data_IF_634593673879
#
_entry.id   IF_634593673879
#
_cell.length_a   1.000
_cell.length_b   1.000
_cell.length_c   1.000
_cell.angle_alpha   90.00
_cell.angle_beta   90.00
_cell.angle_gamma   90.00
#
_symmetry.space_group_name_H-M   'P 1'
#
loop_
_entity.id
_entity.type
_entity.pdbx_description
1 polymer ?
#
# COMPACT_ATOMS: atom_id res chain seq x y z
N UNK A 1 -39.85 -32.59 -22.17
CA UNK A 1 -38.43 -32.04 -22.04
C UNK A 1 -38.08 -30.30 -20.92
N UNK A 2 -36.94 -30.11 -20.52
CA UNK A 2 -36.97 -28.87 -19.87
C UNK A 2 -35.88 -28.24 -20.50
N UNK A 3 -35.88 -26.84 -20.78
CA UNK A 3 -35.24 -26.31 -21.39
C UNK A 3 -35.00 -25.05 -19.99
N UNK A 4 -33.36 -24.83 -19.41
CA UNK A 4 -33.04 -23.76 -18.49
C UNK A 4 -34.13 -24.09 -17.07
N UNK A 5 -34.63 -25.09 -16.87
CA UNK A 5 -35.97 -25.34 -15.43
C UNK A 5 -37.28 -25.24 -16.23
N UNK A 6 -37.69 -24.71 -17.47
CA UNK A 6 -39.18 -25.05 -17.77
C UNK A 6 -39.50 -25.86 -18.73
N UNK A 7 -40.52 -26.55 -18.72
CA UNK A 7 -41.42 -27.41 -19.44
C UNK A 7 -41.58 -26.51 -20.49
N UNK A 8 -41.02 -27.05 -21.94
CA UNK A 8 -41.18 -26.84 -23.03
C UNK A 8 -42.46 -27.13 -23.97
N UNK A 9 -43.01 -26.60 -24.20
CA UNK A 9 -44.73 -26.72 -24.77
C UNK A 9 -44.40 -26.53 -26.30
N UNK A 10 -45.76 -27.55 -26.68
CA UNK A 10 -46.08 -27.27 -28.54
C UNK A 10 -46.09 -26.00 -28.95
N UNK A 11 -45.65 -25.19 -29.49
CA UNK A 11 -45.27 -23.96 -30.21
C UNK A 11 -44.29 -23.20 -29.46
N UNK A 12 -43.96 -23.30 -28.17
CA UNK A 12 -42.64 -22.33 -27.42
C UNK A 12 -41.68 -22.35 -28.57
N UNK A 13 -41.00 -21.21 -28.60
CA UNK A 13 -39.56 -20.57 -28.57
C UNK A 13 -38.34 -20.99 -28.05
N UNK A 14 -37.55 -21.33 -28.80
CA UNK A 14 -36.71 -21.54 -27.83
C UNK A 14 -35.41 -21.41 -28.63
N UNK A 15 -34.23 -20.10 -28.11
CA UNK A 15 -32.89 -20.19 -28.30
C UNK A 15 -32.05 -21.24 -27.83
N UNK A 16 -31.59 -21.60 -29.37
CA UNK A 16 -30.12 -22.91 -29.18
C UNK A 16 -29.54 -22.04 -29.46
N UNK A 17 -28.06 -22.04 -28.37
CA UNK A 17 -27.12 -21.07 -28.56
C UNK A 17 -25.75 -21.61 -28.76
N UNK A 18 -25.52 -22.90 -27.94
CA UNK A 18 -24.25 -23.69 -27.44
C UNK A 18 -24.46 -25.49 -28.00
N UNK A 19 -24.83 -25.41 -28.92
CA UNK A 19 -24.50 -26.82 -29.80
C UNK A 19 -23.41 -27.20 -30.05
N UNK A 20 -22.73 -28.45 -29.73
CA UNK A 20 -20.97 -28.54 -30.43
C UNK A 20 -21.31 -28.43 -32.19
N UNK A 21 -21.84 -28.71 -32.78
CA UNK A 21 -22.11 -27.99 -33.96
C UNK A 21 -22.83 -26.78 -34.17
N UNK A 22 -21.90 -25.80 -33.84
CA UNK A 22 -22.71 -24.56 -34.22
C UNK A 22 -23.85 -24.08 -35.38
N UNK A 23 -23.17 -25.20 -36.54
CA UNK A 23 -24.70 -24.53 -37.74
C UNK A 23 -25.52 -25.23 -37.25
N UNK A 24 -26.30 -25.56 -36.18
CA UNK A 24 -27.26 -25.93 -35.69
C UNK A 24 -27.77 -25.32 -34.46
N UNK A 25 -27.31 -24.07 -34.28
CA UNK A 25 -27.81 -23.00 -33.31
C UNK A 25 -28.98 -22.19 -34.49
N UNK A 26 -29.60 -21.84 -33.25
CA UNK A 26 -30.66 -21.18 -34.01
C UNK A 26 -31.90 -20.87 -33.03
N UNK A 27 -32.35 -20.13 -33.48
CA UNK A 27 -33.98 -19.92 -33.05
C UNK A 27 -34.87 -21.28 -33.50
N UNK A 28 -35.53 -22.01 -33.11
CA UNK A 28 -36.69 -23.06 -32.78
C UNK A 28 -37.66 -22.84 -32.06
N UNK A 29 -38.46 -23.68 -32.74
CA UNK A 29 -40.25 -23.57 -32.47
C UNK A 29 -40.41 -25.24 -31.98
N UNK A 30 -41.02 -25.55 -30.98
CA UNK A 30 -41.36 -26.83 -30.23
C UNK A 30 -42.22 -27.48 -31.46
N UNK A 31 -41.96 -28.25 -32.35
CA UNK A 31 -43.49 -29.48 -33.08
C UNK A 31 -44.07 -29.97 -32.88
N UNK A 32 -42.88 -30.81 -31.75
CA UNK A 32 -43.99 -32.17 -30.95
C UNK A 32 -43.35 -31.92 -29.48
N UNK A 33 -43.96 -32.22 -28.43
CA UNK A 33 -43.03 -32.43 -27.34
C UNK A 33 -42.69 -33.61 -26.72
N UNK A 34 -42.98 -34.65 -28.21
CA UNK A 34 -42.39 -36.31 -27.49
C UNK A 34 -43.73 -36.88 -26.70
N UNK A 35 -43.23 -38.28 -26.59
CA UNK A 35 -43.74 -38.84 -26.02
C UNK A 35 -42.99 -40.11 -25.86
N UNK A 36 -43.53 -41.55 -24.87
CA UNK A 36 -43.56 -42.76 -24.72
C UNK A 36 -42.81 -43.69 -26.10
N UNK A 37 -43.28 -43.11 -27.15
CA UNK A 37 -43.01 -43.91 -28.43
C UNK A 37 -42.43 -42.80 -29.52
N UNK A 38 -42.59 -41.43 -29.01
CA UNK A 38 -41.90 -40.94 -30.35
C UNK A 38 -41.14 -39.69 -29.93
N UNK A 39 -40.48 -38.87 -30.70
CA UNK A 39 -39.42 -37.77 -30.33
C UNK A 39 -39.88 -36.50 -30.10
N UNK A 40 -39.40 -36.15 -29.20
CA UNK A 40 -39.19 -34.34 -29.05
C UNK A 40 -38.70 -33.66 -30.17
N UNK A 41 -39.54 -32.78 -30.70
CA UNK A 41 -39.10 -32.02 -32.09
C UNK A 41 -38.86 -30.80 -31.93
N UNK A 42 -37.83 -30.52 -31.96
CA UNK A 42 -37.60 -28.73 -32.54
C UNK A 42 -37.47 -28.61 -34.20
N UNK A 43 -37.86 -27.30 -34.61
CA UNK A 43 -37.68 -27.20 -36.18
C UNK A 43 -37.48 -25.79 -36.42
N UNK A 44 -36.43 -25.30 -36.95
CA UNK A 44 -36.07 -23.99 -37.01
C UNK A 44 -37.06 -23.16 -37.44
N UNK A 45 -37.62 -21.56 -36.17
CA UNK A 45 -38.37 -20.75 -36.40
C UNK A 45 -38.58 -20.09 -37.88
N UNK A 46 -39.94 -19.89 -38.13
CA UNK A 46 -40.10 -19.79 -39.69
C UNK A 46 -39.69 -18.55 -39.87
N UNK A 47 -39.18 -17.69 -39.03
CA UNK A 47 -38.88 -16.27 -39.41
C UNK A 47 -36.92 -16.37 -39.13
N UNK A 48 -36.47 -17.47 -39.13
CA UNK A 48 -34.76 -18.00 -38.58
C UNK A 48 -34.77 -19.02 -39.06
N UNK A 49 -35.05 -19.67 -40.10
CA UNK A 49 -35.08 -20.80 -41.22
C UNK A 49 -34.65 -20.98 -42.67
N UNK A 50 -34.57 -19.64 -43.30
CA UNK A 50 -33.56 -19.66 -44.39
C UNK A 50 -32.03 -18.52 -44.27
N UNK A 51 -31.26 -18.77 -45.23
CA UNK A 51 -30.40 -18.11 -45.30
C UNK A 51 -30.28 -16.71 -45.35
N UNK A 52 -31.31 -16.05 -45.65
CA UNK A 52 -31.30 -14.65 -45.66
C UNK A 52 -32.66 -14.03 -44.54
N UNK A 53 -32.82 -14.87 -44.35
CA UNK A 53 -33.42 -14.82 -42.14
C UNK A 53 -32.57 -14.32 -41.07
N UNK A 54 -31.14 -14.93 -41.75
CA UNK A 54 -30.04 -14.88 -40.40
C UNK A 54 -29.52 -13.51 -40.98
N UNK A 55 -29.65 -12.41 -40.67
CA UNK A 55 -28.48 -11.30 -40.60
C UNK A 55 -27.35 -11.06 -39.08
N UNK A 56 -26.10 -10.58 -39.61
CA UNK A 56 -25.21 -10.27 -38.30
C UNK A 56 -25.62 -9.12 -37.58
N UNK A 57 -26.24 -8.93 -36.41
CA UNK A 57 -26.59 -8.53 -35.43
C UNK A 57 -27.97 -8.55 -34.76
N UNK A 58 -28.75 -9.72 -35.53
CA UNK A 58 -30.22 -9.75 -35.33
C UNK A 58 -29.39 -10.14 -33.36
N UNK A 59 -31.14 -9.34 -32.70
CA UNK A 59 -30.98 -10.15 -31.37
C UNK A 59 -32.84 -10.53 -31.29
N UNK A 60 -32.30 -11.95 -30.53
CA UNK A 60 -33.24 -12.33 -29.58
C UNK A 60 -33.43 -11.47 -27.91
N UNK A 61 -34.57 -11.95 -27.43
CA UNK A 61 -34.97 -11.54 -25.86
C UNK A 61 -35.41 -13.13 -25.61
N UNK A 62 -34.18 -13.63 -24.04
CA UNK A 62 -34.90 -14.56 -23.53
C UNK A 62 -36.09 -14.01 -22.57
N UNK A 63 -37.13 -14.42 -22.68
CA UNK A 63 -38.46 -14.10 -21.68
C UNK A 63 -38.67 -15.11 -20.58
N UNK A 64 -37.64 -16.48 -21.10
CA UNK A 64 -37.70 -17.70 -19.49
C UNK A 64 -37.02 -18.60 -19.33
N UNK A 65 -37.07 -18.80 -18.28
CA UNK A 65 -35.85 -19.45 -17.40
C UNK A 65 -35.26 -19.26 -16.43
N UNK A 66 -35.18 -19.89 -15.69
CA UNK A 66 -34.10 -19.97 -14.16
C UNK A 66 -32.93 -19.39 -14.20
N UNK A 67 -31.92 -19.47 -15.39
CA UNK A 67 -30.85 -18.83 -15.07
C UNK A 67 -30.84 -17.98 -16.88
N UNK A 68 -30.97 -18.04 -17.85
CA UNK A 68 -31.03 -17.02 -18.79
C UNK A 68 -32.26 -16.53 -19.44
N UNK A 69 -33.24 -16.33 -18.51
CA UNK A 69 -34.41 -15.76 -18.19
C UNK A 69 -34.10 -14.20 -18.18
N UNK A 70 -34.77 -12.91 -18.99
CA UNK A 70 -34.44 -11.71 -19.02
C UNK A 70 -32.80 -11.36 -19.43
N UNK A 71 -32.68 -12.62 -20.71
CA UNK A 71 -31.32 -11.76 -21.32
C UNK A 71 -31.52 -11.76 -22.65
N UNK A 72 -30.95 -10.71 -23.73
CA UNK A 72 -30.63 -10.71 -24.74
C UNK A 72 -29.28 -10.86 -25.55
N UNK A 73 -29.52 -11.36 -26.62
CA UNK A 73 -29.06 -12.21 -27.11
C UNK A 73 -28.64 -11.86 -28.82
N UNK A 74 -27.35 -11.21 -29.54
CA UNK A 74 -26.92 -10.93 -30.55
C UNK A 74 -26.69 -11.85 -31.62
N UNK A 75 -27.11 -12.07 -32.77
CA UNK A 75 -26.28 -13.22 -33.53
C UNK A 75 -25.12 -12.23 -34.00
N UNK A 76 -23.63 -12.83 -33.70
CA UNK A 76 -22.22 -12.81 -34.20
C UNK A 76 -21.27 -13.46 -35.52
N UNK A 77 -22.01 -13.84 -36.19
CA UNK A 77 -21.35 -15.27 -36.92
C UNK A 77 -21.07 -14.73 -38.03
N UNK A 78 -21.75 -14.92 -39.19
CA UNK A 78 -21.78 -14.37 -40.18
C UNK A 78 -23.10 -13.97 -41.29
N UNK A 79 -23.16 -12.85 -41.46
CA UNK A 79 -24.64 -12.37 -42.50
C UNK A 79 -24.75 -13.47 -43.86
N UNK A 80 -26.05 -13.53 -43.85
CA UNK A 80 -26.66 -14.65 -44.34
C UNK A 80 -26.38 -15.79 -44.01
N UNK A 81 -25.73 -16.54 -43.49
CA UNK A 81 -25.08 -17.90 -43.28
C UNK A 81 -25.98 -18.91 -44.01
N UNK A 82 -25.24 -19.81 -44.40
CA UNK A 82 -26.02 -21.34 -45.35
C UNK A 82 -26.18 -22.08 -44.48
N UNK A 83 -27.33 -22.27 -43.96
CA UNK A 83 -28.08 -23.27 -43.19
C UNK A 83 -27.65 -24.80 -43.16
N UNK A 84 -27.01 -25.34 -42.23
CA UNK A 84 -26.56 -26.35 -42.40
C UNK A 84 -24.91 -26.76 -42.73
N UNK A 85 -24.35 -25.46 -42.93
CA UNK A 85 -22.79 -25.34 -43.17
C UNK A 85 -22.23 -24.64 -42.64
N UNK A 86 -22.59 -23.12 -42.33
CA UNK A 86 -22.19 -21.76 -41.79
C UNK A 86 -22.34 -22.41 -40.56
N UNK A 87 -21.06 -21.78 -39.52
CA UNK A 87 -21.45 -21.81 -37.78
C UNK A 87 -22.72 -20.71 -37.69
N UNK A 88 -23.50 -20.89 -36.89
CA UNK A 88 -24.17 -19.66 -36.34
C UNK A 88 -24.11 -19.59 -34.95
N UNK A 89 -23.36 -18.14 -34.36
CA UNK A 89 -23.13 -18.11 -33.06
C UNK A 89 -23.83 -16.79 -32.53
N UNK A 90 -24.27 -16.65 -31.21
CA UNK A 90 -25.11 -15.79 -30.57
C UNK A 90 -23.95 -15.29 -29.55
N UNK A 91 -23.79 -13.47 -29.21
CA UNK A 91 -23.10 -12.97 -27.83
C UNK A 91 -24.60 -12.90 -27.11
N UNK A 92 -24.21 -12.90 -25.63
CA UNK A 92 -25.04 -12.30 -24.74
C UNK A 92 -24.81 -10.66 -24.70
N UNK A 93 -25.86 -9.82 -25.18
CA UNK A 93 -25.29 -8.52 -25.15
C UNK A 93 -26.15 -7.72 -23.90
N UNK A 94 -27.45 -8.25 -23.36
CA UNK A 94 -27.78 -7.32 -22.16
C UNK A 94 -28.55 -8.25 -21.13
N UNK A 95 -28.80 -8.73 -19.74
CA UNK A 95 -29.91 -9.12 -18.90
C UNK A 95 -29.26 -9.50 -17.66
N UNK A 96 -29.58 -10.65 -16.88
CA UNK A 96 -28.19 -11.27 -15.86
C UNK A 96 -27.68 -12.22 -16.19
N UNK A 97 -26.44 -11.65 -15.55
CA UNK A 97 -25.26 -12.49 -15.66
C UNK A 97 -24.12 -12.24 -17.26
N UNK A 98 -24.52 -10.86 -17.52
CA UNK A 98 -23.59 -10.49 -18.80
C UNK A 98 -22.37 -9.77 -17.96
N UNK A 99 -22.63 -9.61 -17.14
CA UNK A 99 -21.20 -9.58 -16.54
C UNK A 99 -21.31 -10.44 -15.01
N UNK A 100 -19.36 -10.35 -14.52
CA UNK A 100 -19.42 -11.27 -13.28
C UNK A 100 -18.15 -10.60 -12.87
N UNK A 101 -18.31 -9.73 -11.52
CA UNK A 101 -17.37 -9.01 -10.63
C UNK A 101 -16.54 -9.94 -10.58
N UNK A 102 -15.69 -9.71 -10.92
CA UNK A 102 -13.78 -10.36 -10.67
C UNK A 102 -13.63 -10.27 -8.89
N UNK A 103 -12.07 -10.51 -8.88
CA UNK A 103 -11.80 -9.87 -7.13
C UNK A 103 -11.58 -8.86 -6.65
N UNK A 104 -11.71 -8.48 -6.08
CA UNK A 104 -11.83 -6.87 -5.61
C UNK A 104 -12.78 -5.91 -6.26
N UNK A 105 -13.94 -6.31 -7.35
CA UNK A 105 -15.03 -5.55 -7.59
C UNK A 105 -16.63 -6.29 -7.33
N UNK A 106 -16.73 -4.94 -6.71
CA UNK A 106 -18.18 -5.42 -6.72
C UNK A 106 -19.32 -4.60 -8.04
N UNK A 107 -20.15 -5.71 -8.42
CA UNK A 107 -21.27 -5.48 -9.12
C UNK A 107 -22.56 -5.51 -8.53
N UNK A 108 -23.59 -4.33 -8.34
CA UNK A 108 -24.88 -4.45 -7.52
C UNK A 108 -25.68 -3.54 -8.70
N UNK A 109 -26.42 -4.35 -9.18
CA UNK A 109 -26.92 -3.99 -10.42
C UNK A 109 -26.45 -3.92 -11.75
N UNK A 110 -26.42 -2.37 -11.84
CA UNK A 110 -25.68 -1.98 -13.13
C UNK A 110 -24.67 -1.47 -12.63
N UNK A 111 -24.20 -1.46 -11.20
CA UNK A 111 -22.92 -0.14 -10.80
C UNK A 111 -22.04 -1.05 -10.62
N UNK A 112 -20.60 -1.03 -10.78
CA UNK A 112 -19.43 -1.34 -10.63
C UNK A 112 -18.62 -0.48 -9.65
N UNK A 113 -18.77 -1.16 -8.44
CA UNK A 113 -17.52 -0.46 -6.99
C UNK A 113 -16.46 -1.46 -7.54
N UNK A 114 -15.22 -0.56 -6.59
CA UNK A 114 -14.37 -1.53 -6.11
C UNK A 114 -14.58 -1.67 -4.74
N UNK A 115 -14.09 -3.15 -4.62
CA UNK A 115 -13.74 -3.73 -2.39
C UNK A 115 -12.77 -3.20 -1.92
N UNK A 116 -13.37 -2.29 -1.07
CA UNK A 116 -12.76 -1.47 -0.93
C UNK A 116 -11.96 -2.29 0.63
N UNK A 117 -12.24 -3.23 0.78
CA UNK A 117 -11.96 -4.28 1.83
C UNK A 117 -10.39 -5.40 1.36
N UNK A 118 -10.74 -5.15 -0.34
CA UNK A 118 -9.32 -5.68 -1.22
C UNK A 118 -8.44 -4.87 -1.58
N UNK A 119 -9.08 -3.79 -2.24
CA UNK A 119 -8.44 -2.54 -2.52
C UNK A 119 -8.61 -1.43 -1.90
N UNK A 120 -7.52 -0.57 -2.82
CA UNK A 120 -7.43 0.50 -1.64
C UNK A 120 -7.59 1.54 -3.20
N UNK A 121 -8.99 2.78 -2.05
CA UNK A 121 -9.34 3.76 -2.90
C UNK A 121 -8.91 5.21 -2.65
N UNK A 122 -8.97 6.15 -3.04
CA UNK A 122 -8.04 7.65 -2.98
C UNK A 122 -9.08 8.40 -1.69
N UNK A 123 -10.66 8.23 -1.75
CA UNK A 123 -11.31 8.71 -0.95
C UNK A 123 -11.42 8.63 0.48
N UNK A 124 -10.99 7.12 0.58
CA UNK A 124 -10.80 7.06 2.30
C UNK A 124 -9.73 6.30 3.14
N UNK A 125 -9.68 6.63 4.20
CA UNK A 125 -8.63 6.10 4.82
C UNK A 125 -8.38 4.64 5.36
N UNK A 126 -7.50 4.18 4.18
CA UNK A 126 -6.96 2.56 3.96
C UNK A 126 -6.24 1.84 4.85
N UNK A 127 -6.57 0.70 5.77
CA UNK A 127 -5.87 -0.03 6.28
C UNK A 127 -5.27 -1.38 4.99
N UNK A 128 -4.23 -1.80 5.53
CA UNK A 128 -3.28 -2.66 4.20
C UNK A 128 -2.75 -3.72 5.33
N UNK A 129 -3.99 -4.52 5.80
CA UNK A 129 -3.20 -5.74 6.72
C UNK A 129 -2.80 -6.86 6.31
N UNK A 130 -2.91 -6.96 4.83
CA UNK A 130 -2.46 -8.18 4.20
C UNK A 130 -1.66 -8.03 2.59
N UNK A 131 -1.04 -7.09 2.84
CA UNK A 131 -0.21 -7.06 1.58
C UNK A 131 1.00 -6.71 1.39
N UNK A 132 1.72 -7.44 1.38
CA UNK A 132 3.47 -7.73 0.95
C UNK A 132 3.92 -6.03 0.18
N UNK A 133 4.40 -5.37 0.97
CA UNK A 133 4.92 -4.05 0.53
C UNK A 133 6.69 -4.17 0.42
N UNK A 134 7.05 -4.37 -0.89
CA UNK A 134 8.83 -4.22 -0.86
C UNK A 134 9.53 -3.13 -1.30
N UNK A 135 10.05 -2.77 -0.18
CA UNK A 135 10.62 -1.56 -0.21
C UNK A 135 9.73 0.12 -0.68
N UNK A 136 8.75 0.26 0.10
CA UNK A 136 7.70 1.15 -0.02
C UNK A 136 8.78 2.96 -0.47
N UNK A 137 8.42 3.40 -1.51
CA UNK A 137 8.75 5.24 -1.05
C UNK A 137 7.53 6.17 -0.39
N UNK A 138 8.02 6.28 0.15
CA UNK A 138 6.70 6.82 1.17
C UNK A 138 7.27 8.46 0.56
N UNK A 139 6.28 9.51 0.35
CA UNK A 139 6.26 11.06 0.31
C UNK A 139 5.90 11.97 1.37
N UNK A 140 5.70 13.19 2.09
CA UNK A 140 5.37 13.77 2.60
C UNK A 140 6.24 13.85 3.86
N UNK A 141 5.17 13.62 4.70
CA UNK A 141 5.69 13.45 6.68
C UNK A 141 5.12 12.52 7.49
N UNK A 142 5.40 10.84 6.86
CA UNK A 142 4.39 9.91 7.25
C UNK A 142 4.45 9.70 8.78
N UNK A 143 3.78 9.30 9.18
CA UNK A 143 3.79 9.24 10.93
C UNK A 143 4.05 7.72 11.46
N UNK A 144 4.51 7.40 12.05
CA UNK A 144 4.68 6.07 13.14
C UNK A 144 4.42 6.44 14.74
N UNK A 145 3.56 5.72 15.60
CA UNK A 145 3.80 5.31 16.69
C UNK A 145 5.90 5.87 17.34
N UNK A 146 5.55 6.10 18.26
CA UNK A 146 6.63 6.36 19.45
C UNK A 146 6.77 4.76 20.29
N UNK A 147 7.99 4.10 19.92
CA UNK A 147 8.12 3.42 21.03
C UNK A 147 8.97 3.66 22.26
N UNK A 148 8.64 2.75 23.23
CA UNK A 148 9.27 2.83 24.77
C UNK A 148 10.96 2.80 24.51
N UNK A 149 11.81 3.97 25.39
CA UNK A 149 12.83 3.84 24.84
C UNK A 149 13.96 2.41 24.97
N UNK A 150 14.90 2.31 24.71
CA UNK A 150 15.82 0.86 24.52
C UNK A 150 14.62 -0.56 23.95
N UNK A 151 13.73 -0.30 23.13
CA UNK A 151 13.37 -0.67 22.32
C UNK A 151 14.18 -1.08 21.22
N UNK A 152 14.24 -2.85 21.14
CA UNK A 152 15.07 -3.60 20.04
C UNK A 152 14.21 -4.37 19.07
N UNK A 153 13.73 -3.88 17.95
CA UNK A 153 12.91 -4.45 17.08
C UNK A 153 12.85 -4.00 15.72
N UNK A 154 11.93 -4.92 14.93
CA UNK A 154 11.71 -4.46 13.48
C UNK A 154 10.92 -3.16 13.13
N UNK A 155 10.28 -2.88 14.18
CA UNK A 155 9.53 -1.56 14.13
C UNK A 155 10.31 -0.22 13.33
N UNK A 156 9.66 0.22 12.54
CA UNK A 156 10.05 2.06 12.21
C UNK A 156 10.36 2.69 13.65
N UNK A 157 11.80 3.26 13.01
CA UNK A 157 11.87 4.43 14.37
C UNK A 157 10.95 5.56 14.01
N UNK A 158 10.75 5.98 14.78
CA UNK A 158 9.38 7.62 14.64
C UNK A 158 10.80 8.70 15.01
N UNK A 159 11.30 9.94 14.61
CA UNK A 159 12.14 10.88 14.87
C UNK A 159 11.69 11.49 16.23
N UNK A 160 10.92 11.29 16.74
CA UNK A 160 10.69 11.01 18.28
C UNK A 160 11.49 10.23 18.85
N UNK A 161 11.43 8.95 18.41
CA UNK A 161 12.27 7.90 19.58
C UNK A 161 13.67 8.27 19.05
N UNK A 162 14.05 8.78 17.83
CA UNK A 162 15.38 8.72 17.25
C UNK A 162 15.80 10.25 18.45
N UNK A 163 15.17 11.11 18.37
CA UNK A 163 15.77 12.33 19.02
C UNK A 163 16.27 11.53 20.83
N UNK A 164 15.23 11.02 21.05
CA UNK A 164 15.06 10.78 22.51
C UNK A 164 16.13 9.37 23.01
N UNK A 165 16.74 8.98 21.75
CA UNK A 165 18.22 7.89 21.51
C UNK A 165 19.50 8.54 21.72
N UNK A 166 19.45 10.04 21.16
CA UNK A 166 20.52 10.82 21.13
C UNK A 166 20.48 11.67 22.37
N UNK A 167 19.61 11.65 23.29
CA UNK A 167 19.35 12.97 24.20
C UNK A 167 20.51 11.90 25.33
N UNK A 168 21.19 12.43 26.00
CA UNK A 168 22.33 12.26 27.11
C UNK A 168 23.48 11.44 26.79
N UNK A 169 23.79 11.31 25.34
CA UNK A 169 25.01 10.83 24.55
C UNK A 169 25.88 12.06 24.93
N UNK A 170 27.48 11.24 24.62
CA UNK A 170 28.67 12.66 24.91
C UNK A 170 28.45 13.56 23.20
N UNK A 171 27.93 14.87 22.57
CA UNK A 171 27.89 15.28 21.75
C UNK A 171 29.56 15.68 21.16
N UNK A 172 30.49 16.35 22.05
CA UNK A 172 31.71 16.19 21.48
C UNK A 172 32.41 16.43 22.96
N UNK A 173 34.14 16.43 22.45
CA UNK A 173 35.13 16.76 23.45
C UNK A 173 35.96 18.16 22.42
N UNK A 174 35.58 18.66 23.40
CA UNK A 174 36.46 19.97 22.90
C UNK A 174 38.01 20.24 23.84
N UNK A 175 39.15 19.98 23.17
CA UNK A 175 40.43 20.15 23.84
C UNK A 175 41.17 21.90 23.36
N UNK A 176 41.09 22.05 24.98
CA UNK A 176 42.09 23.85 24.42
C UNK A 176 43.10 23.50 25.19
N UNK A 177 44.43 23.64 24.29
CA UNK A 177 45.91 24.12 25.24
C UNK A 177 46.51 25.37 24.93
N UNK A 178 45.39 26.79 24.48
CA UNK A 178 45.96 27.82 24.89
C UNK A 178 44.58 28.38 25.22
N UNK A 179 44.56 29.67 25.60
CA UNK A 179 43.12 30.48 25.82
C UNK A 179 42.51 30.70 24.82
N UNK A 180 41.45 30.48 25.06
CA UNK A 180 40.77 30.69 23.53
C UNK A 180 39.31 30.92 24.26
N UNK A 181 38.27 30.70 23.44
CA UNK A 181 36.40 30.57 23.47
C UNK A 181 36.31 29.12 23.46
N UNK A 182 35.66 28.60 24.42
CA UNK A 182 34.81 27.26 24.09
C UNK A 182 33.33 28.31 23.57
N UNK A 183 33.01 27.29 22.83
CA UNK A 183 31.27 27.62 21.72
C UNK A 183 30.76 26.39 22.50
N UNK A 184 29.80 25.85 23.20
CA UNK A 184 28.77 25.06 22.92
C UNK A 184 28.53 24.20 21.69
N UNK A 185 28.71 22.98 21.44
CA UNK A 185 28.25 22.32 20.30
C UNK A 185 27.12 22.12 20.13
N UNK A 186 26.10 22.52 19.43
CA UNK A 186 24.66 22.69 18.95
C UNK A 186 24.25 21.21 19.62
N UNK A 187 22.69 21.34 20.39
CA UNK A 187 22.71 20.12 20.46
C UNK A 187 23.02 19.65 22.77
N UNK A 188 24.30 20.41 22.72
CA UNK A 188 24.92 20.45 23.88
C UNK A 188 23.71 21.01 24.90
N UNK A 189 23.72 20.21 26.27
CA UNK A 189 22.90 21.29 26.99
C UNK A 189 23.56 21.34 28.98
N UNK A 190 24.71 20.08 28.76
CA UNK A 190 25.55 20.26 30.24
C UNK A 190 26.61 19.68 29.60
N UNK A 191 27.69 19.95 30.09
CA UNK A 191 28.97 19.86 30.06
C UNK A 191 30.18 19.03 31.75
N UNK A 192 30.90 18.53 31.12
CA UNK A 192 31.84 17.91 31.84
C UNK A 192 32.96 18.58 31.71
N UNK A 193 34.17 19.46 32.87
CA UNK A 193 35.41 20.18 32.22
C UNK A 193 36.20 19.36 33.50
N UNK A 194 37.57 19.10 32.21
CA UNK A 194 38.46 19.03 32.77
C UNK A 194 39.69 19.85 32.74
N UNK A 195 40.38 20.51 34.14
CA UNK A 195 41.28 21.47 34.35
C UNK A 195 42.63 20.55 34.59
N UNK A 196 43.10 20.43 34.18
CA UNK A 196 44.68 19.67 34.09
C UNK A 196 45.69 21.24 33.99
N UNK A 197 46.28 21.13 35.37
CA UNK A 197 47.07 22.95 35.24
C UNK A 197 48.56 22.25 35.45
N UNK A 198 49.72 22.97 34.88
CA UNK A 198 50.69 22.52 35.34
C UNK A 198 51.76 23.93 35.78
N UNK A 199 51.86 23.81 36.87
CA UNK A 199 51.86 24.95 37.99
C UNK A 199 51.20 26.45 37.90
N UNK A 200 50.84 26.65 39.13
CA UNK A 200 50.38 27.95 38.77
C UNK A 200 48.92 27.89 38.53
N UNK A 201 48.01 27.77 38.98
CA UNK A 201 46.26 28.21 38.96
C UNK A 201 45.95 28.79 37.67
N UNK A 202 45.73 27.92 36.66
CA UNK A 202 44.34 28.38 35.87
C UNK A 202 43.12 28.18 36.13
N UNK A 203 42.05 29.25 36.06
CA UNK A 203 41.31 29.37 36.41
C UNK A 203 40.01 29.45 35.23
N UNK A 204 39.20 28.72 35.04
CA UNK A 204 38.21 28.76 33.85
C UNK A 204 36.95 30.05 34.04
N UNK A 205 37.36 31.30 34.32
CA UNK A 205 36.53 32.04 33.97
C UNK A 205 35.43 32.58 35.32
N UNK A 206 34.26 33.35 35.21
CA UNK A 206 33.85 34.46 36.26
C UNK A 206 32.23 33.99 35.90
N UNK A 207 31.88 32.53 36.58
CA UNK A 207 30.80 31.91 36.55
C UNK A 207 30.65 30.72 37.20
N UNK A 208 29.36 30.69 37.66
CA UNK A 208 29.63 29.78 38.59
C UNK A 208 30.38 27.91 37.86
N UNK A 209 31.22 27.68 38.43
CA UNK A 209 32.13 26.13 38.26
C UNK A 209 34.06 26.82 37.87
N UNK A 210 34.44 28.07 38.75
CA UNK A 210 35.60 28.58 38.52
C UNK A 210 36.08 27.44 39.09
N UNK A 211 36.88 26.30 38.69
CA UNK A 211 37.62 25.36 39.13
C UNK A 211 39.29 25.56 38.68
N UNK A 212 40.37 25.82 39.71
CA UNK A 212 41.80 25.82 39.77
C UNK A 212 42.28 24.72 40.26
N UNK A 213 43.57 24.61 38.94
CA UNK A 213 44.16 23.70 39.22
C UNK A 213 45.37 23.68 40.15
N UNK A 214 44.99 23.53 41.36
CA UNK A 214 46.39 23.24 42.73
C UNK A 214 47.25 22.43 42.32
N UNK A 215 48.85 23.37 42.05
CA UNK A 215 50.03 22.56 41.95
C UNK A 215 50.26 21.74 40.64
N UNK A 216 51.09 21.60 40.69
CA UNK A 216 52.18 20.67 39.03
C UNK A 216 51.22 19.74 39.10
N UNK A 217 50.49 19.51 38.34
CA UNK A 217 49.78 18.24 37.51
C UNK A 217 48.85 17.74 38.48
N UNK A 218 48.14 18.53 38.74
CA UNK A 218 46.74 18.64 39.65
C UNK A 218 45.52 18.59 38.49
N UNK A 219 44.68 17.46 38.24
CA UNK A 219 43.21 17.60 37.62
C UNK A 219 42.23 17.86 38.45
N UNK A 220 41.50 18.97 38.02
CA UNK A 220 40.14 19.19 38.68
C UNK A 220 39.29 18.45 37.63
N UNK A 221 37.83 18.58 38.28
CA UNK A 221 36.35 18.01 36.96
C UNK A 221 35.27 18.92 37.91
N UNK A 222 34.93 19.35 36.64
CA UNK A 222 33.66 20.76 36.67
C UNK A 222 32.45 20.11 36.35
N UNK A 223 30.99 20.50 36.72
CA UNK A 223 30.38 19.90 36.15
C UNK A 223 29.50 21.43 35.96
N UNK A 224 28.92 21.27 34.52
CA UNK A 224 27.89 22.26 33.78
C UNK A 224 26.69 21.98 33.78
N UNK A 225 26.02 22.71 34.52
CA UNK A 225 24.18 22.12 34.09
C UNK A 225 23.29 23.38 33.13
N UNK A 226 24.25 23.84 32.37
CA UNK A 226 23.51 24.86 31.06
C UNK A 226 24.98 25.31 30.78
N UNK A 227 25.28 25.38 29.60
CA UNK A 227 26.40 25.66 28.59
C UNK A 227 26.28 27.17 27.71
N UNK A 228 26.78 28.37 27.91
CA UNK A 228 26.70 28.99 26.94
C UNK A 228 28.58 29.38 26.64
N UNK A 229 28.62 30.13 25.64
CA UNK A 229 30.28 30.82 25.09
C UNK A 229 30.44 31.29 26.46
N UNK A 230 31.57 30.60 26.88
CA UNK A 230 32.72 31.06 27.34
C UNK A 230 34.13 31.33 26.74
N UNK A 231 34.92 32.23 27.24
CA UNK A 231 36.36 32.25 27.56
C UNK A 231 37.03 31.32 28.53
N UNK A 232 37.89 31.09 27.78
CA UNK A 232 39.12 29.93 28.75
C UNK A 232 40.34 30.61 28.77
N UNK A 233 40.52 30.44 29.99
CA UNK A 233 41.96 31.14 30.21
C UNK A 233 43.03 30.10 31.11
N UNK A 234 43.68 29.35 30.07
CA UNK A 234 44.84 28.90 30.61
C UNK A 234 46.11 29.96 30.77
N UNK A 235 46.95 29.83 32.42
CA UNK A 235 47.81 30.42 33.01
C UNK A 235 49.18 29.94 32.55
N UNK A 236 50.07 31.36 32.45
CA UNK A 236 51.40 30.24 32.18
C UNK A 236 51.62 29.80 33.33
N UNK A 237 53.06 28.63 33.39
CA UNK A 237 53.67 27.58 34.08
C UNK A 237 54.31 28.81 35.27
N UNK A 238 53.98 28.61 36.78
CA UNK A 238 54.42 29.24 37.97
C UNK A 238 56.43 28.56 37.94
N UNK A 239 57.20 30.12 38.15
CA UNK A 239 58.25 30.02 38.14
C UNK A 239 58.94 28.86 39.38
N UNK A 240 59.71 28.36 38.86
CA UNK A 240 60.34 27.49 39.83
C UNK A 240 60.52 27.85 41.12
N UNK A 241 60.65 27.35 42.61
CA UNK A 241 60.73 27.78 43.28
C UNK A 241 62.50 27.75 43.57
N UNK A 242 62.48 29.25 44.30
CA UNK A 242 64.11 29.48 44.59
C UNK A 242 64.81 28.33 45.07
N UNK A 243 65.95 27.89 44.49
CA UNK A 243 66.68 27.12 45.51
C UNK A 243 66.96 27.88 46.66
N UNK A 244 67.17 26.55 47.79
CA UNK A 244 67.16 27.52 49.29
C UNK A 244 68.42 27.39 49.30
N UNK A 245 69.29 28.86 49.67
CA UNK A 245 70.70 28.78 50.01
C UNK A 245 71.27 27.81 50.88
N UNK A 246 72.24 27.48 50.23
CA UNK A 246 73.19 26.05 51.10
C UNK A 246 73.71 27.06 52.40
N UNK A 247 73.21 26.17 53.09
CA UNK A 247 74.09 26.34 54.83
C UNK A 247 75.60 26.22 54.66
#
# INVERSE_FOLDING_TARGET
MTVDGVAANLNDVILVKNQASSFQNGIYTVTATGSAGAPFVLSRATYYNLSADIDLGDQTFVTGGATQGATTWTQNAKENPVIGTDPITFAQTAGVGSYTAGNGLTLAGTQFAIDTTIVTDLSSAQSLSNKTLVSPALSGVPTAPTAAAGTSSAQIASTAFAAAAAAGTLVNVQVKTASSTYTPTAGATRGIVFVTAGGAGGTTGTGSGSESGGGAGGTTIGFLNSLASTAVTIGSGGAAGAVGGAS
#
